data_IF_512193931880
#
_entry.id   IF_512193931880
#
_cell.length_a   1.000
_cell.length_b   1.000
_cell.length_c   1.000
_cell.angle_alpha   90.00
_cell.angle_beta   90.00
_cell.angle_gamma   90.00
#
_symmetry.space_group_name_H-M   'P 1'
#
loop_
_entity.id
_entity.type
_entity.pdbx_description
1 polymer ?
#
# COMPACT_ATOMS: atom_id res chain seq x y z
N UNK A 1 24.11 6.50 -16.31
CA UNK A 1 23.05 5.10 -16.16
C UNK A 1 22.85 4.91 -14.42
N UNK A 2 21.41 5.86 -13.79
CA UNK A 2 22.01 4.99 -12.54
C UNK A 2 21.15 4.11 -12.23
N UNK A 3 21.95 2.86 -11.58
CA UNK A 3 21.66 1.41 -11.51
C UNK A 3 20.17 1.57 -10.43
N UNK A 4 19.03 1.20 -10.84
CA UNK A 4 17.30 1.43 -10.17
C UNK A 4 17.46 0.30 -9.29
N UNK A 5 18.59 -0.28 -9.12
CA UNK A 5 18.76 -2.18 -8.90
C UNK A 5 18.87 -1.87 -6.95
N UNK A 6 19.34 -0.38 -6.73
CA UNK A 6 19.70 -0.48 -5.23
C UNK A 6 18.57 -0.20 -4.45
N UNK A 7 18.52 -0.94 -3.20
CA UNK A 7 17.51 -0.77 -2.26
C UNK A 7 17.06 0.66 -1.69
N UNK A 8 16.07 1.02 -1.41
CA UNK A 8 15.61 2.23 -0.51
C UNK A 8 16.28 2.27 0.86
N UNK A 9 16.84 3.48 0.81
CA UNK A 9 17.10 3.53 2.59
C UNK A 9 15.83 3.36 3.70
N UNK A 10 16.18 2.75 4.75
CA UNK A 10 14.96 2.62 5.72
C UNK A 10 13.73 3.95 5.48
N UNK A 11 14.67 5.28 5.72
CA UNK A 11 13.50 6.18 5.83
C UNK A 11 12.83 6.82 4.86
N UNK A 12 13.54 6.21 3.18
CA UNK A 12 12.87 6.25 2.13
C UNK A 12 11.65 5.39 2.21
N UNK A 13 11.98 4.47 1.88
CA UNK A 13 11.22 3.00 2.05
C UNK A 13 9.63 3.37 3.06
N UNK A 14 10.33 3.99 4.66
CA UNK A 14 8.88 4.37 5.16
C UNK A 14 7.95 5.64 4.53
N UNK A 15 9.11 6.74 3.81
CA UNK A 15 8.12 7.58 3.13
C UNK A 15 6.65 6.64 2.28
N UNK A 16 7.65 6.10 1.48
CA UNK A 16 6.75 5.04 0.69
C UNK A 16 5.22 3.90 1.28
N UNK A 17 5.88 3.25 2.37
CA UNK A 17 4.83 2.36 3.02
C UNK A 17 3.36 3.54 3.73
N UNK A 18 4.26 4.77 4.45
CA UNK A 18 3.33 5.60 4.81
C UNK A 18 2.14 6.17 4.13
N UNK A 19 2.54 6.51 2.54
CA UNK A 19 1.75 7.05 1.25
C UNK A 19 0.93 6.22 1.21
N UNK A 20 1.09 4.88 0.66
CA UNK A 20 0.59 3.69 0.61
C UNK A 20 -0.75 3.57 1.08
N UNK A 21 0.26 3.82 2.82
CA UNK A 21 -1.17 3.38 4.11
C UNK A 21 -2.07 3.90 4.04
N UNK A 22 -1.73 5.72 3.55
CA UNK A 22 -2.79 6.64 3.71
C UNK A 22 -3.73 6.65 2.38
N UNK A 23 -3.06 5.99 1.34
CA UNK A 23 -4.24 6.15 0.17
C UNK A 23 -4.98 4.56 0.15
N UNK A 24 -4.36 3.86 0.95
CA UNK A 24 -5.39 2.71 1.75
C UNK A 24 -6.57 2.87 2.14
N UNK A 25 -6.41 3.48 3.33
CA UNK A 25 -7.39 4.09 4.31
C UNK A 25 -7.92 5.27 3.83
N UNK A 26 -7.87 6.32 2.56
CA UNK A 26 -8.93 7.26 1.69
C UNK A 26 -9.81 6.40 1.25
N UNK A 27 -9.01 5.49 0.41
CA UNK A 27 -9.60 4.32 -0.88
C UNK A 27 -10.90 3.54 0.19
N UNK A 28 -10.60 3.03 1.43
CA UNK A 28 -11.16 2.12 2.28
C UNK A 28 -12.13 2.92 2.81
N UNK A 29 -12.40 4.65 3.13
CA UNK A 29 -13.49 4.99 4.04
C UNK A 29 -14.46 5.72 2.84
N UNK A 30 -13.42 5.62 1.63
CA UNK A 30 -14.78 5.46 0.09
C UNK A 30 -15.50 4.23 0.00
N UNK A 31 -14.61 3.06 0.30
CA UNK A 31 -15.81 1.50 -0.14
C UNK A 31 -16.52 1.72 1.07
N UNK A 32 -16.29 1.50 2.68
CA UNK A 32 -16.85 1.58 3.83
C UNK A 32 -18.26 2.48 3.02
N UNK A 33 -18.12 3.56 3.02
CA UNK A 33 -19.24 4.49 2.98
C UNK A 33 -20.42 4.62 1.33
N UNK A 34 -19.62 3.68 0.68
CA UNK A 34 -20.50 3.65 -0.87
C UNK A 34 -21.00 2.20 -1.20
N UNK A 35 -20.17 1.03 -0.62
CA UNK A 35 -20.35 -0.19 -1.31
C UNK A 35 -20.68 -1.09 0.18
N UNK A 36 -20.33 -0.66 1.15
CA UNK A 36 -21.05 -1.44 2.76
C UNK A 36 -21.90 -0.60 3.53
N UNK A 37 -22.69 1.19 2.62
CA UNK A 37 -23.69 1.52 3.39
C UNK A 37 -23.35 2.23 4.81
N UNK A 38 -21.86 2.30 4.98
CA UNK A 38 -21.56 3.21 6.06
C UNK A 38 -21.24 1.67 7.30
N UNK A 39 -21.11 1.09 7.04
CA UNK A 39 -21.13 -0.45 7.76
C UNK A 39 -19.46 -0.59 7.98
N UNK A 40 -18.87 -0.59 9.29
CA UNK A 40 -17.69 -1.09 9.34
C UNK A 40 -17.13 -2.75 8.55
N UNK A 41 -16.01 -2.52 7.84
CA UNK A 41 -15.22 -3.62 7.23
C UNK A 41 -14.59 -4.84 8.16
N UNK A 42 -15.16 -5.29 8.16
CA UNK A 42 -14.67 -7.22 9.13
C UNK A 42 -13.32 -7.37 8.17
N UNK A 43 -13.45 -7.64 6.86
CA UNK A 43 -12.06 -7.66 5.96
C UNK A 43 -11.15 -6.41 5.60
N UNK A 44 -11.16 -5.19 6.37
CA UNK A 44 -10.34 -4.35 6.33
C UNK A 44 -8.64 -4.90 6.38
N UNK A 45 -8.44 -5.54 7.36
CA UNK A 45 -6.93 -5.76 7.14
C UNK A 45 -6.34 -6.44 5.74
N UNK A 46 -7.12 -7.00 5.24
CA UNK A 46 -7.35 -7.98 3.72
C UNK A 46 -7.36 -7.17 2.59
N UNK A 47 -8.54 -6.13 2.36
CA UNK A 47 -8.56 -4.58 1.84
C UNK A 47 -7.26 -4.21 1.91
N UNK A 48 -7.30 -3.39 2.78
CA UNK A 48 -5.88 -2.53 2.70
C UNK A 48 -4.42 -3.23 1.88
N UNK A 49 -4.40 -4.94 2.65
CA UNK A 49 -3.31 -5.59 2.09
C UNK A 49 -2.88 -5.24 0.45
N UNK A 50 -4.20 -5.78 0.11
CA UNK A 50 -4.76 -5.82 -1.58
C UNK A 50 -4.53 -4.42 -2.29
N UNK A 51 -4.99 -3.25 -1.53
CA UNK A 51 -4.57 -1.74 -1.91
C UNK A 51 -3.44 -1.09 -1.93
N UNK A 52 -2.60 -1.69 -1.01
CA UNK A 52 -1.25 -1.21 -0.85
C UNK A 52 -0.47 -1.98 -1.75
N UNK A 53 -0.56 -3.21 -2.24
CA UNK A 53 0.42 -4.18 -2.83
C UNK A 53 -0.25 -3.43 -4.60
N UNK A 54 -1.54 -3.30 -4.94
CA UNK A 54 -1.58 -2.78 -6.05
C UNK A 54 -1.21 -1.15 -5.99
N UNK A 55 -0.99 -0.20 -5.17
CA UNK A 55 -0.17 1.08 -5.29
C UNK A 55 1.19 0.81 -5.51
N UNK A 56 1.41 -0.06 -4.89
CA UNK A 56 2.82 -0.27 -4.98
C UNK A 56 3.55 -0.79 -6.06
N UNK A 57 2.86 -1.40 -6.94
CA UNK A 57 2.89 -1.98 -8.54
C UNK A 57 2.71 -0.82 -9.39
N UNK A 58 1.64 0.11 -8.79
CA UNK A 58 1.26 1.05 -10.16
C UNK A 58 2.04 2.40 -9.87
N UNK A 59 3.07 2.47 -8.96
CA UNK A 59 4.10 3.55 -8.63
C UNK A 59 5.51 2.84 -8.79
N UNK A 60 5.74 1.36 -9.28
CA UNK A 60 6.56 0.90 -9.56
C UNK A 60 7.90 0.66 -8.86
N UNK A 61 7.26 0.30 -7.49
CA UNK A 61 7.81 -0.76 -6.81
C UNK A 61 7.61 -2.02 -6.15
N UNK A 62 8.57 -2.28 -5.88
CA UNK A 62 8.39 -4.55 -5.96
C UNK A 62 8.90 -4.46 -4.47
N UNK A 63 7.77 -5.52 -3.69
CA UNK A 63 8.20 -6.30 -2.37
C UNK A 63 9.17 -7.25 -3.04
N UNK A 64 10.52 -7.19 -2.80
CA UNK A 64 10.93 -8.92 -2.52
C UNK A 64 11.63 -9.32 -1.54
N UNK A 65 11.18 -10.90 -2.04
CA UNK A 65 11.41 -11.93 -0.70
C UNK A 65 12.46 -11.72 0.24
N UNK A 66 12.17 -12.42 1.13
CA UNK A 66 13.47 -11.81 2.60
C UNK A 66 15.13 -12.87 1.73
N UNK A 67 15.27 -11.76 1.85
CA UNK A 67 17.19 -12.27 2.11
C UNK A 67 17.50 -13.38 2.53
N UNK A 68 18.26 -14.57 2.34
CA UNK A 68 17.92 -15.80 2.93
C UNK A 68 19.61 -15.40 3.78
#
# INVERSE_FOLDING_TARGET
MNDTSAPLTPEATLTVVLDILNKAAEAHGVHEATVLGGVHDDEWPQWYAEHMVANLEAHGYQIVGPTP
#
